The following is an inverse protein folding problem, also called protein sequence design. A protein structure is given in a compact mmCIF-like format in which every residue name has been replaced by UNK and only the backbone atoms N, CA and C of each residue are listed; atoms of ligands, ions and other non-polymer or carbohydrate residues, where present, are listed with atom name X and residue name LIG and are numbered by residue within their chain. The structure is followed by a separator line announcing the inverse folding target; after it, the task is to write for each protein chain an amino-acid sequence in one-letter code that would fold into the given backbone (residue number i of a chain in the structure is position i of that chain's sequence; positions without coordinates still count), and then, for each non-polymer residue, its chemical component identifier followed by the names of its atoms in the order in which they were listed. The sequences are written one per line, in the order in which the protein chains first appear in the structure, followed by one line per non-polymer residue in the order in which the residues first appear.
data_IF_959604631047
#
_entry.id   IF_959604631047
#
_cell.length_a   1.000
_cell.length_b   1.000
_cell.length_c   1.000
_cell.angle_alpha   90.00
_cell.angle_beta   90.00
_cell.angle_gamma   90.00
#
_symmetry.space_group_name_H-M   'P 1'
#
loop_
_entity.id
_entity.type
_entity.pdbx_description
1 polymer ?
#
# COMPACT_ATOMS: atom_id res chain seq x y z
N UNK A 1 14.36 9.17 -1.05
CA UNK A 1 13.11 8.65 -2.08
C UNK A 1 13.55 8.70 -3.39
N UNK A 2 14.34 9.36 -3.75
CA UNK A 2 14.84 9.57 -5.84
C UNK A 2 16.08 8.36 -5.76
N UNK A 3 17.13 8.31 -4.81
CA UNK A 3 18.07 7.74 -4.42
C UNK A 3 17.79 6.09 -4.65
N UNK A 4 16.78 5.75 -3.66
CA UNK A 4 16.35 4.61 -3.66
C UNK A 4 15.36 4.09 -4.73
N UNK A 5 14.59 4.71 -5.19
CA UNK A 5 14.11 4.92 -6.77
C UNK A 5 15.63 4.57 -7.85
N UNK A 6 16.53 5.36 -8.04
CA UNK A 6 17.93 4.59 -9.09
C UNK A 6 18.11 4.07 -8.80
N UNK A 7 18.44 3.15 -7.24
CA UNK A 7 18.91 2.14 -7.08
C UNK A 7 18.27 0.84 -7.65
N UNK A 8 16.48 1.12 -7.68
CA UNK A 8 15.82 -0.36 -7.99
C UNK A 8 15.51 0.06 -9.92
N UNK A 9 15.81 1.22 -10.60
CA UNK A 9 15.30 1.33 -11.89
C UNK A 9 16.06 1.78 -12.66
N UNK A 10 17.88 2.37 -12.03
CA UNK A 10 18.54 3.28 -12.53
C UNK A 10 18.11 5.08 -12.65
N UNK A 11 19.32 5.59 -13.10
CA UNK A 11 19.40 6.71 -12.89
C UNK A 11 19.03 7.13 -13.97
N UNK A 12 18.47 6.69 -15.47
CA UNK A 12 17.74 6.92 -16.65
C UNK A 12 16.23 7.12 -16.34
N UNK A 13 15.73 6.38 -15.16
CA UNK A 13 14.12 6.64 -14.86
C UNK A 13 13.72 7.88 -13.87
N UNK A 14 14.78 8.65 -13.57
CA UNK A 14 15.08 9.88 -12.82
C UNK A 14 13.70 10.75 -12.94
N UNK A 15 13.23 10.74 -14.00
CA UNK A 15 11.60 11.10 -14.41
C UNK A 15 10.59 10.82 -14.01
N UNK A 16 10.44 9.37 -14.07
CA UNK A 16 9.42 8.30 -13.63
C UNK A 16 9.36 8.43 -11.85
N UNK A 17 10.74 8.63 -11.39
CA UNK A 17 10.44 8.01 -9.85
C UNK A 17 10.61 9.88 -9.15
N UNK A 18 10.74 10.75 -9.84
CA UNK A 18 9.90 12.17 -9.35
C UNK A 18 8.50 12.73 -9.85
N UNK A 19 8.44 11.95 -11.15
CA UNK A 19 6.77 11.88 -11.14
C UNK A 19 6.30 11.32 -9.66
N UNK A 20 6.19 10.30 -9.36
CA UNK A 20 5.71 9.47 -8.29
C UNK A 20 6.13 9.59 -7.06
N UNK A 21 7.27 10.63 -7.00
CA UNK A 21 7.50 11.00 -5.69
C UNK A 21 6.68 12.48 -5.48
N UNK A 22 6.39 13.32 -6.81
CA UNK A 22 5.30 14.52 -6.73
C UNK A 22 3.69 14.00 -6.49
N UNK A 23 3.51 12.77 -7.38
CA UNK A 23 2.11 12.33 -6.76
C UNK A 23 1.45 11.61 -5.55
N UNK A 24 2.84 11.26 -4.81
CA UNK A 24 2.50 10.45 -2.98
C UNK A 24 2.72 12.18 -2.65
N UNK A 25 3.62 13.30 -2.77
CA UNK A 25 3.60 15.07 -2.72
C UNK A 25 2.26 15.67 -2.67
N UNK A 26 1.33 14.80 -3.53
CA UNK A 26 -0.08 15.82 -3.57
C UNK A 26 -0.46 16.27 -2.24
N UNK A 27 -1.08 18.04 -1.95
CA UNK A 27 -1.28 18.62 -0.94
C UNK A 27 -2.81 17.69 -0.05
N UNK A 28 -3.37 17.16 -0.51
CA UNK A 28 -4.53 16.45 -0.30
C UNK A 28 -4.07 14.93 0.31
N UNK A 29 -3.11 14.71 0.41
CA UNK A 29 -3.08 13.30 0.84
C UNK A 29 -2.68 13.78 2.48
N UNK A 30 -2.99 12.84 3.40
CA UNK A 30 -2.20 13.03 4.71
C UNK A 30 -1.77 11.89 5.40
N UNK A 31 -2.07 10.79 4.78
CA UNK A 31 -1.87 9.53 5.38
C UNK A 31 -1.14 8.63 4.21
N UNK A 32 -1.58 8.88 2.75
CA UNK A 32 -0.69 7.90 1.56
C UNK A 32 -0.05 9.11 1.14
N UNK A 33 1.15 9.09 1.64
CA UNK A 33 2.40 10.53 1.28
C UNK A 33 3.46 9.83 0.97
N UNK A 34 4.41 10.16 0.77
CA UNK A 34 6.01 10.15 0.79
C UNK A 34 6.72 9.04 1.84
N UNK A 35 5.61 9.38 3.36
CA UNK A 35 6.29 8.66 4.29
C UNK A 35 5.63 7.46 4.65
N UNK A 36 4.35 7.41 4.02
CA UNK A 36 3.50 5.72 4.08
C UNK A 36 4.22 4.87 2.46
N UNK A 37 4.63 5.49 1.51
CA UNK A 37 5.86 4.72 0.79
C UNK A 37 6.64 4.48 1.06
N UNK A 38 8.05 4.92 2.25
CA UNK A 38 8.87 4.53 2.13
C UNK A 38 8.84 3.86 3.17
N UNK A 39 7.60 3.33 4.40
CA UNK A 39 7.21 2.82 5.34
C UNK A 39 6.94 1.24 4.48
N UNK A 40 6.04 1.52 3.43
CA UNK A 40 6.02 0.20 2.65
C UNK A 40 7.39 -0.25 2.18
N UNK A 41 7.88 0.64 1.62
CA UNK A 41 9.43 -0.11 1.04
C UNK A 41 10.48 -0.20 2.26
N UNK A 42 10.23 -0.05 3.04
CA UNK A 42 10.75 -0.34 4.20
C UNK A 42 10.45 -1.83 4.80
N UNK A 43 9.17 -2.29 4.83
CA UNK A 43 8.51 -3.28 5.03
C UNK A 43 8.70 -4.25 4.07
N UNK A 44 8.65 -3.85 2.59
CA UNK A 44 9.09 -5.01 1.32
C UNK A 44 10.90 -5.68 1.82
N UNK A 45 11.62 -4.19 2.14
CA UNK A 45 13.05 -4.82 2.21
C UNK A 45 13.35 -5.87 3.44
N UNK A 46 12.45 -5.92 4.71
CA UNK A 46 12.56 -6.31 5.66
C UNK A 46 11.92 -8.02 5.17
N UNK A 47 11.19 -7.86 4.43
CA UNK A 47 10.25 -9.27 4.18
C UNK A 47 11.12 -9.64 2.72
N UNK A 48 12.06 -9.48 1.75
CA UNK A 48 12.23 -9.48 0.77
C UNK A 48 12.68 -11.08 0.71
N UNK A 49 13.12 -11.53 1.60
CA UNK A 49 13.68 -13.04 1.80
C UNK A 49 12.52 -14.34 1.94
N UNK A 50 11.03 -13.44 2.03
CA UNK A 50 10.17 -14.27 0.97
C UNK A 50 9.33 -13.94 -0.25
N UNK A 51 9.79 -13.01 -0.58
CA UNK A 51 9.17 -12.71 -2.11
C UNK A 51 9.89 -13.85 -3.18
N UNK A 52 9.29 -14.15 -3.96
CA UNK A 52 9.79 -14.57 -5.16
C UNK A 52 10.54 -13.98 -6.12
N UNK A 53 10.09 -12.53 -6.58
CA UNK A 53 10.87 -11.65 -6.79
C UNK A 53 10.65 -10.04 -6.18
N UNK A 54 11.21 -10.12 -5.26
CA UNK A 54 11.59 -8.78 -4.72
C UNK A 54 11.37 -7.44 -5.38
N UNK A 55 12.28 -7.43 -6.40
CA UNK A 55 12.61 -6.67 -7.31
C UNK A 55 11.17 -6.05 -8.22
N UNK A 56 10.02 -6.65 -8.19
CA UNK A 56 8.40 -6.49 -8.80
C UNK A 56 7.50 -5.92 -7.67
N UNK A 57 8.04 -6.44 -6.34
CA UNK A 57 7.25 -5.97 -5.07
C UNK A 57 7.98 -4.91 -4.95
N UNK A 58 9.30 -4.49 -4.90
CA UNK A 58 9.37 -2.93 -4.64
C UNK A 58 8.78 -2.54 -6.00
N UNK A 59 8.48 -2.59 -7.16
CA UNK A 59 8.11 -1.46 -8.00
C UNK A 59 6.36 -1.73 -7.74
N UNK A 60 5.82 -2.74 -7.37
CA UNK A 60 4.56 -2.66 -7.00
C UNK A 60 3.99 -1.43 -5.85
N UNK A 61 5.34 -1.45 -4.94
CA UNK A 61 4.74 -0.87 -3.84
C UNK A 61 4.92 0.95 -4.13
N UNK A 62 5.73 1.19 -5.05
CA UNK A 62 6.24 2.52 -5.95
C UNK A 62 4.75 2.66 -6.67
N UNK A 63 3.82 1.74 -7.04
CA UNK A 63 2.71 2.20 -7.93
C UNK A 63 1.67 2.24 -7.03
N UNK A 64 1.41 1.17 -6.13
CA UNK A 64 0.07 0.88 -5.26
C UNK A 64 -0.98 2.10 -4.71
N UNK A 65 -0.34 3.20 -4.68
CA UNK A 65 -0.96 4.45 -4.20
C UNK A 65 -0.86 5.62 -5.14
N UNK A 66 0.71 5.72 -6.02
CA UNK A 66 0.75 6.61 -6.93
C UNK A 66 -0.54 7.64 -7.53
N UNK A 67 -1.91 6.52 -7.83
CA UNK A 67 -2.85 7.50 -8.09
C UNK A 67 -3.93 7.60 -6.48
N UNK A 68 -3.84 8.41 -6.37
CA UNK A 68 -5.17 8.47 -4.85
C UNK A 68 -5.68 9.67 -5.06
N UNK A 69 -7.29 9.34 -5.41
CA UNK A 69 -8.34 10.69 -4.24
C UNK A 69 -9.35 9.70 -3.89
N UNK A 70 -9.77 9.91 -2.73
CA UNK A 70 -10.59 9.69 -1.37
C UNK A 70 -11.88 9.65 -1.96
N UNK A 71 -12.06 10.57 -2.74
CA UNK A 71 -13.70 10.63 -3.65
C UNK A 71 -13.99 9.48 -4.10
N UNK A 72 -13.42 8.70 -4.62
CA UNK A 72 -12.54 7.44 -5.90
C UNK A 72 -13.44 5.88 -5.80
N UNK A 73 -13.52 5.28 -5.84
CA UNK A 73 -13.36 3.93 -5.77
C UNK A 73 -12.24 2.74 -6.50
N UNK A 74 -11.56 3.49 -7.71
CA UNK A 74 -11.09 2.64 -8.59
C UNK A 74 -9.38 3.46 -8.57
N UNK A 75 -8.92 3.75 -7.60
CA UNK A 75 -7.53 4.32 -7.43
C UNK A 75 -6.72 3.21 -7.46
N UNK A 76 -6.42 2.38 -6.52
CA UNK A 76 -5.63 1.03 -7.37
C UNK A 76 -5.79 0.53 -9.01
N UNK A 77 -6.81 0.45 -9.36
CA UNK A 77 -6.73 0.50 -10.83
C UNK A 77 -6.14 1.00 -11.72
N UNK A 78 -6.47 2.73 -11.36
CA UNK A 78 -5.51 3.43 -11.98
C UNK A 78 -4.11 3.47 -11.59
N UNK A 79 -4.12 3.25 -10.85
CA UNK A 79 -2.03 3.25 -9.66
C UNK A 79 -1.66 1.76 -11.16
N UNK A 80 -2.58 0.43 -11.06
CA UNK A 80 -1.68 -0.29 -11.87
C UNK A 80 -1.78 -0.46 -13.24
N UNK A 81 -2.69 0.64 -13.79
CA UNK A 81 -2.81 1.22 -15.35
C UNK A 81 -1.54 1.87 -15.51
N UNK A 82 -1.57 2.87 -14.32
CA UNK A 82 -0.25 3.81 -14.28
C UNK A 82 1.15 2.88 -15.08
N UNK A 83 1.55 1.61 -13.61
CA UNK A 83 2.36 1.00 -13.87
C UNK A 83 2.48 0.43 -15.23
N UNK A 84 1.10 0.06 -15.84
CA UNK A 84 1.04 -0.90 -17.41
C UNK A 84 1.60 0.27 -18.66
N UNK A 85 1.27 1.13 -18.14
CA UNK A 85 1.97 2.28 -19.46
C UNK A 85 3.26 2.47 -18.96
N UNK A 86 3.87 2.65 -17.70
CA UNK A 86 5.56 3.32 -17.64
C UNK A 86 6.21 2.18 -17.63
N UNK A 87 6.06 1.16 -17.00
CA UNK A 87 7.65 0.08 -16.83
C UNK A 87 7.72 -0.35 -18.61
N UNK A 88 6.58 -0.14 -19.30
CA UNK A 88 7.62 -0.79 -20.89
C UNK A 88 8.30 0.09 -21.11
N UNK A 89 8.54 1.49 -20.58
CA UNK A 89 9.40 2.35 -21.23
C UNK A 89 11.01 2.15 -20.21
N UNK A 90 10.79 1.59 -19.20
CA UNK A 90 11.89 1.26 -18.60
C UNK A 90 12.69 -0.20 -19.15
N UNK A 91 11.94 -0.93 -19.98
CA UNK A 91 12.05 -2.18 -20.65
C UNK A 91 12.04 -3.32 -19.58
N UNK A 92 10.89 -3.52 -18.99
CA UNK A 92 10.29 -3.99 -18.16
C UNK A 92 9.84 -5.08 -19.82
N UNK A 93 9.82 -6.47 -19.18
CA UNK A 93 9.08 -7.08 -20.28
C UNK A 93 7.70 -7.55 -20.02
N UNK A 94 6.43 -8.03 -20.82
CA UNK A 94 5.33 -7.83 -20.55
C UNK A 94 4.51 -8.62 -19.61
N UNK A 95 5.38 -9.68 -18.77
CA UNK A 95 4.81 -10.77 -18.13
C UNK A 95 5.61 -10.00 -16.42
N UNK A 96 6.40 -9.39 -16.16
CA UNK A 96 6.98 -8.46 -15.26
C UNK A 96 6.09 -7.38 -15.39
N UNK A 97 5.41 -6.40 -16.13
CA UNK A 97 4.63 -5.75 -15.80
C UNK A 97 3.50 -6.17 -15.98
N UNK A 98 2.71 -7.05 -15.90
CA UNK A 98 1.87 -7.52 -15.80
C UNK A 98 1.54 -7.90 -14.28
N UNK A 99 2.63 -8.92 -13.94
CA UNK A 99 2.76 -8.94 -12.41
C UNK A 99 2.87 -7.95 -11.57
N UNK A 100 3.45 -6.88 -11.38
CA UNK A 100 3.38 -5.31 -10.99
C UNK A 100 2.02 -5.20 -11.07
N UNK A 101 1.61 -5.17 -11.94
CA UNK A 101 0.05 -4.21 -12.17
C UNK A 101 -1.17 -5.33 -11.64
N UNK A 102 -0.54 -6.57 -11.48
CA UNK A 102 -1.52 -7.95 -10.67
C UNK A 102 -1.62 -7.40 -9.07
N UNK A 103 -0.36 -7.26 -8.48
CA UNK A 103 0.31 -6.84 -7.33
C UNK A 103 -0.48 -5.93 -6.58
N UNK A 104 -0.58 -4.51 -7.52
CA UNK A 104 -1.28 -3.43 -7.27
C UNK A 104 -2.53 -3.53 -7.04
N UNK A 105 -3.31 -4.35 -7.96
CA UNK A 105 -4.88 -4.29 -7.73
C UNK A 105 -4.72 -5.55 -6.66
N UNK A 106 -3.67 -6.13 -6.25
CA UNK A 106 -4.18 -6.83 -5.26
C UNK A 106 -4.75 -6.11 -3.82
N UNK A 107 -3.46 -4.91 -3.82
CA UNK A 107 -4.19 -4.18 -2.17
C UNK A 107 -5.30 -3.57 -2.55
N UNK A 108 -6.45 -4.07 -3.15
CA UNK A 108 -7.89 -3.82 -2.64
C UNK A 108 -8.44 -4.86 -1.52
N UNK A 109 -8.01 -5.77 -1.87
CA UNK A 109 -8.37 -6.65 -1.07
C UNK A 109 -7.10 -7.31 0.07
N UNK A 110 -6.14 -7.35 -0.17
CA UNK A 110 -4.91 -7.48 0.67
C UNK A 110 -5.36 -9.02 0.97
N UNK A 111 -5.76 -10.14 0.17
CA UNK A 111 -6.06 -11.22 0.46
C UNK A 111 -5.30 -12.29 -0.88
N UNK A 112 -3.72 -12.27 -0.58
CA UNK A 112 -3.28 -13.09 -1.45
C UNK A 112 -3.54 -14.66 -1.69
N UNK A 113 -3.53 -15.17 -2.69
CA UNK A 113 -3.90 -16.68 -3.12
C UNK A 113 -2.89 -17.61 -2.18
N UNK A 114 -2.97 -18.42 -1.42
CA UNK A 114 -2.17 -19.65 -0.79
C UNK A 114 -0.45 -19.83 -2.19
N UNK A 115 0.65 -19.32 -1.72
CA UNK A 115 1.69 -19.90 -2.51
C UNK A 115 1.83 -18.54 -3.58
N UNK A 116 0.88 -17.28 -3.36
CA UNK A 116 1.31 -16.15 -3.79
C UNK A 116 2.63 -15.24 -2.64
N UNK A 117 3.68 -15.51 -2.77
CA UNK A 117 5.05 -14.79 -2.48
C UNK A 117 5.01 -13.92 -2.50
N UNK A 118 4.95 -13.15 -3.40
CA UNK A 118 5.40 -11.70 -4.02
C UNK A 118 3.92 -10.91 -3.35
N UNK A 119 2.59 -11.58 -3.27
CA UNK A 119 1.61 -10.77 -2.73
C UNK A 119 1.28 -10.40 -1.42
N UNK A 120 1.71 -12.12 -0.77
CA UNK A 120 2.28 -11.74 0.42
C UNK A 120 2.44 -10.98 1.30
N UNK A 121 4.36 -10.46 0.54
CA UNK A 121 5.04 -9.79 0.55
C UNK A 121 4.45 -8.33 0.73
N UNK A 122 3.78 -7.76 -0.36
CA UNK A 122 3.28 -6.50 -0.87
C UNK A 122 2.61 -6.15 0.59
N UNK A 123 0.99 -7.21 0.24
CA UNK A 123 -0.48 -6.99 1.60
C UNK A 123 0.31 -7.03 2.75
N UNK A 124 1.69 -8.04 3.81
CA UNK A 124 1.92 -7.61 4.74
C UNK A 124 2.79 -6.25 4.88
N UNK A 125 3.03 -5.54 3.68
CA UNK A 125 3.68 -4.35 4.25
C UNK A 125 2.94 -3.03 4.04
N UNK A 126 1.93 -3.59 3.30
CA UNK A 126 1.62 -2.05 2.85
C UNK A 126 0.32 -2.03 4.43
N UNK A 127 0.27 -3.44 4.88
CA UNK A 127 -0.68 -3.50 6.39
C UNK A 127 -0.25 -3.75 7.16
N UNK A 128 1.24 -3.34 7.56
CA UNK A 128 2.06 -2.96 8.34
C UNK A 128 1.81 -2.18 9.73
N UNK A 129 1.63 -0.85 9.08
CA UNK A 129 0.78 0.28 9.80
C UNK A 129 -0.27 -0.25 10.98
N UNK A 130 -1.15 -1.72 10.55
CA UNK A 130 -2.26 -2.01 11.92
C UNK A 130 -1.19 -2.30 12.79
N UNK A 131 -0.21 -2.49 12.65
CA UNK A 131 0.78 -3.21 14.18
C UNK A 131 1.72 -2.26 14.83
N UNK A 132 0.83 -1.36 14.20
CA UNK A 132 2.18 -0.11 14.46
C UNK A 132 1.89 0.07 16.69
N UNK A 133 2.35 0.75 16.66
CA UNK A 133 2.17 0.73 18.36
C UNK A 133 1.07 2.03 18.87
N UNK A 134 0.70 1.94 19.77
CA UNK A 134 -1.01 2.58 20.00
C UNK A 134 -0.77 4.35 19.46
N UNK A 135 0.24 4.76 19.86
CA UNK A 135 0.43 6.25 19.38
C UNK A 135 0.36 6.34 17.82
N UNK A 136 1.09 5.54 17.18
CA UNK A 136 1.65 5.31 16.11
C UNK A 136 0.42 5.00 15.14
N UNK A 137 -0.47 4.17 15.68
CA UNK A 137 -2.24 3.96 14.92
C UNK A 137 -2.52 5.32 15.13
N UNK A 138 -2.77 5.52 16.19
CA UNK A 138 -3.84 6.54 15.97
C UNK A 138 -3.57 8.08 15.82
N UNK A 139 -2.05 8.15 15.08
CA UNK A 139 -1.64 8.93 14.24
C UNK A 139 -2.21 8.95 12.72
N UNK A 140 -2.08 7.35 12.61
CA UNK A 140 -2.82 6.67 11.14
C UNK A 140 -3.85 6.85 10.94
N UNK A 141 -4.75 6.48 12.46
CA UNK A 141 -6.17 6.82 12.11
C UNK A 141 -6.92 8.41 11.73
N UNK A 142 -5.98 8.97 12.36
CA UNK A 142 -6.28 10.88 12.52
C UNK A 142 -5.87 11.44 11.12
N UNK A 143 -4.92 10.96 10.56
CA UNK A 143 -4.66 10.93 9.10
C UNK A 143 -5.56 10.69 8.00
N UNK A 144 -5.82 9.76 8.30
CA UNK A 144 -6.71 8.80 7.35
C UNK A 144 -8.62 9.79 7.54
N UNK A 145 -8.55 9.83 8.96
CA UNK A 145 -9.75 10.86 8.98
C UNK A 145 -10.07 12.20 8.27
N UNK A 146 -9.06 12.47 8.00
CA UNK A 146 -8.78 14.05 7.21
C UNK A 146 -8.40 13.54 6.35
N UNK A 147 -8.19 13.32 5.25
CA UNK A 147 -8.77 12.56 4.03
C UNK A 147 -9.71 12.23 3.31
N UNK A 148 -10.42 11.93 4.29
CA UNK A 148 -12.00 11.42 4.40
C UNK A 148 -12.83 13.01 5.06
N UNK A 149 -12.59 14.17 5.14
CA UNK A 149 -12.79 15.12 5.78
C UNK A 149 -14.23 15.65 5.38
N UNK A 150 -14.46 15.49 4.24
CA UNK A 150 -15.59 15.70 3.30
C UNK A 150 -16.42 14.50 3.75
N UNK A 151 -16.28 13.37 4.20
CA UNK A 151 -17.25 12.74 4.54
C UNK A 151 -18.23 13.13 5.63
N UNK A 152 -19.32 12.90 6.12
CA UNK A 152 -20.00 13.44 6.92
C UNK A 152 -19.59 12.14 7.72
N UNK A 153 -19.48 12.38 9.59
CA UNK A 153 -19.02 11.52 10.58
C UNK A 153 -19.67 10.44 10.64
N UNK A 154 -20.85 10.30 10.60
CA UNK A 154 -21.82 8.59 10.72
C UNK A 154 -21.35 7.80 9.79
N UNK A 155 -21.31 8.56 8.33
CA UNK A 155 -20.82 7.72 7.32
C UNK A 155 -18.98 7.31 7.10
N UNK A 156 -18.68 7.90 7.29
CA UNK A 156 -16.98 8.11 8.10
C UNK A 156 -17.25 6.65 8.74
N UNK A 157 -17.41 6.72 10.39
CA UNK A 157 -17.48 5.72 10.63
C UNK A 157 -18.36 3.99 10.51
N UNK A 158 -18.87 4.28 9.96
CA UNK A 158 -19.98 3.07 9.05
C UNK A 158 -18.86 2.43 7.78
N UNK A 159 -18.49 3.41 7.17
CA UNK A 159 -17.47 2.77 5.86
C UNK A 159 -16.24 2.39 6.88
N UNK A 160 -15.68 3.14 7.93
CA UNK A 160 -14.45 2.73 7.92
C UNK A 160 -14.35 1.47 8.72
N UNK A 161 -15.72 1.33 9.48
CA UNK A 161 -15.98 -0.07 10.55
C UNK A 161 -16.14 -1.16 9.47
N UNK A 162 -16.69 -1.12 8.35
CA UNK A 162 -16.89 -2.25 7.15
C UNK A 162 -15.26 -2.39 6.67
N UNK A 163 -14.68 -1.06 6.42
CA UNK A 163 -12.95 -1.95 6.03
C UNK A 163 -12.38 -2.66 7.27
N UNK A 164 -12.38 -2.17 8.41
CA UNK A 164 -11.58 -2.69 9.33
C UNK A 164 -12.47 -4.12 9.83
N UNK A 165 -13.89 -4.50 9.39
CA UNK A 165 -14.28 -6.02 9.34
C UNK A 165 -13.83 -6.98 8.44
N UNK A 166 -13.92 -6.16 7.16
CA UNK A 166 -13.37 -6.50 5.83
C UNK A 166 -12.02 -7.58 6.28
N UNK A 167 -10.89 -6.67 6.93
CA UNK A 167 -9.94 -7.26 7.25
C UNK A 167 -9.37 -8.02 8.34
N UNK A 168 -10.35 -8.07 9.28
CA UNK A 168 -10.56 -9.53 10.28
C UNK A 168 -11.36 -10.47 9.57
N UNK A 169 -12.01 -10.55 8.96
CA UNK A 169 -12.61 -11.40 8.36
C UNK A 169 -12.08 -12.23 7.42
N UNK A 170 -10.90 -12.12 6.93
CA UNK A 170 -9.45 -12.41 6.07
C UNK A 170 -8.90 -13.77 7.08
N UNK A 171 -8.73 -14.79 6.18
CA UNK A 171 -8.31 -16.17 7.42
C UNK A 171 -7.19 -15.53 8.24
N UNK A 172 -6.63 -14.30 7.58
CA UNK A 172 -4.80 -14.17 8.00
C UNK A 172 -4.75 -12.90 7.65
N UNK A 173 -4.91 -11.76 8.75
CA UNK A 173 -4.15 -10.63 7.87
C UNK A 173 -3.38 -9.95 7.52
N UNK A 174 -1.72 -10.72 7.93
CA UNK A 174 -0.20 -11.17 7.49
C UNK A 174 -0.02 -12.55 7.49
N UNK A 175 0.47 -12.86 6.46
CA UNK A 175 0.96 -13.75 5.74
C UNK A 175 2.31 -14.52 6.67
N UNK A 176 3.59 -13.32 6.46
CA UNK A 176 4.60 -13.79 6.92
C UNK A 176 5.50 -12.46 7.83
N UNK A 177 4.83 -11.48 7.97
CA UNK A 177 5.55 -10.85 8.70
C UNK A 177 5.53 -11.11 10.36
N UNK A 178 4.75 -12.25 10.54
CA UNK A 178 3.75 -11.95 12.22
C UNK A 178 3.34 -11.11 12.75
N UNK A 179 2.70 -10.27 12.27
CA UNK A 179 2.23 -8.85 12.99
C UNK A 179 0.67 -9.09 13.32
N UNK A 180 -0.09 -10.34 12.97
CA UNK A 180 -1.47 -10.46 13.14
C UNK A 180 -1.93 -10.10 14.63
N UNK A 181 -1.51 -10.25 15.91
CA UNK A 181 -1.76 -10.08 17.32
C UNK A 181 -1.93 -8.53 17.13
N UNK A 182 -0.63 -7.95 16.95
CA UNK A 182 -1.00 -6.76 17.42
C UNK A 182 -1.89 -5.80 16.80
N UNK A 183 -1.66 -6.45 14.95
CA UNK A 183 -3.06 -5.43 14.35
C UNK A 183 -4.63 -5.58 14.47
N UNK A 184 -4.81 -7.54 15.08
CA UNK A 184 -6.02 -7.68 15.39
C UNK A 184 -6.55 -6.55 16.78
N UNK A 185 -5.53 -6.70 17.85
CA UNK A 185 -5.69 -5.56 18.94
C UNK A 185 -6.18 -4.44 18.70
N UNK A 186 -5.50 -3.62 17.81
CA UNK A 186 -5.75 -2.26 16.93
C UNK A 186 -6.80 -2.11 16.01
N UNK A 187 -7.14 -2.86 15.58
CA UNK A 187 -8.63 -3.05 14.64
C UNK A 187 -9.45 -3.12 15.40
N UNK A 188 -9.33 -4.07 16.65
CA UNK A 188 -10.63 -4.05 17.90
C UNK A 188 -10.94 -2.97 18.31
N UNK A 189 -9.51 -2.51 18.99
CA UNK A 189 -9.65 -1.03 19.85
C UNK A 189 -10.60 0.26 18.65
N UNK A 190 -9.85 0.38 17.37
CA UNK A 190 -10.46 1.00 16.92
C UNK A 190 -12.09 1.23 16.39
N UNK A 191 -12.44 -0.43 16.22
CA UNK A 191 -13.92 -0.73 16.41
C UNK A 191 -14.86 -0.06 17.17
N UNK A 192 -14.46 0.05 18.85
CA UNK A 192 -14.73 0.05 20.01
C UNK A 192 -15.04 1.43 20.13
N UNK A 193 -14.36 2.71 18.92
CA UNK A 193 -14.50 4.04 19.58
C UNK A 193 -15.24 4.49 17.91
N UNK A 194 -15.10 3.46 16.87
CA UNK A 194 -16.12 4.15 15.45
C UNK A 194 -17.16 4.72 16.09
#
# INVERSE_FOLDING_TARGET
MLDRWRELAGPEADRLGLDLIARYGEPHRRYHTTAHLEAVLDHVDALAGHAGNPGLVRLAAWFHDAVYDPRRGDNEERSARLAERALPELGLDPEAVATVARLVRLTITHDPEPGDADGAVLSDADLAILASPPEVYAAYTAAVREEYAFVPDEAFRTGRAAVLRSLLDLPAIFRVAGLEEAARRNLHAELDWL
#
